data_IF_638838070002
#
_entry.id   IF_638838070002
#
_cell.length_a   1.000
_cell.length_b   1.000
_cell.length_c   1.000
_cell.angle_alpha   90.00
_cell.angle_beta   90.00
_cell.angle_gamma   90.00
#
_symmetry.space_group_name_H-M   'P 1'
#
loop_
_entity.id
_entity.type
_entity.pdbx_description
1 polymer ?
#
# COMPACT_ATOMS: atom_id res chain seq x y z
N UNK A 1 20.79 -2.51 -5.17
CA UNK A 1 20.32 -3.87 -4.60
C UNK A 1 19.55 -3.34 -3.48
N UNK A 2 18.76 -2.15 -3.02
CA UNK A 2 18.21 -1.65 -1.71
C UNK A 2 16.75 -1.62 -1.85
N UNK A 3 16.18 -0.72 -2.98
CA UNK A 3 15.25 -0.07 -3.29
C UNK A 3 14.24 -1.74 -3.46
N UNK A 4 14.07 -2.71 -4.07
CA UNK A 4 13.10 -3.57 -4.07
C UNK A 4 12.66 -4.07 -2.89
N UNK A 5 13.56 -3.97 -1.87
CA UNK A 5 13.36 -4.61 -0.29
C UNK A 5 12.40 -3.64 0.17
N UNK A 6 12.70 -2.32 0.31
CA UNK A 6 11.42 -1.52 1.05
C UNK A 6 10.32 -2.09 0.84
N UNK A 7 10.09 -1.74 -0.80
CA UNK A 7 8.76 -1.92 -1.77
C UNK A 7 7.97 -3.32 -1.06
N UNK A 8 8.69 -4.27 -1.34
CA UNK A 8 8.77 -6.19 -1.13
C UNK A 8 8.18 -5.81 0.32
N UNK A 9 8.70 -5.36 1.38
CA UNK A 9 8.39 -5.12 2.80
C UNK A 9 6.94 -4.63 3.08
N UNK A 10 6.95 -3.20 2.64
CA UNK A 10 5.56 -2.67 2.90
C UNK A 10 4.63 -3.52 2.07
N UNK A 11 4.42 -3.96 0.67
CA UNK A 11 3.47 -4.90 0.23
C UNK A 11 3.39 -6.28 1.06
N UNK A 12 4.05 -6.52 1.64
CA UNK A 12 3.92 -7.56 1.98
C UNK A 12 3.39 -7.71 3.57
N UNK A 13 3.79 -6.40 4.24
CA UNK A 13 2.71 -5.50 5.50
C UNK A 13 1.32 -5.64 5.34
N UNK A 14 0.81 -5.11 3.82
CA UNK A 14 -0.09 -4.63 3.14
C UNK A 14 -0.87 -5.60 2.71
N UNK A 15 -0.14 -7.13 2.43
CA UNK A 15 -1.58 -8.29 2.22
C UNK A 15 -1.49 -9.18 3.57
N UNK A 16 -0.49 -9.14 4.74
CA UNK A 16 -1.26 -9.46 5.86
C UNK A 16 -1.76 -9.03 6.53
N UNK A 17 -2.01 -7.45 7.15
CA UNK A 17 -3.11 -6.76 7.50
C UNK A 17 -4.47 -6.53 6.70
N UNK A 18 -4.46 -7.00 5.22
CA UNK A 18 -5.71 -6.62 4.14
C UNK A 18 -6.59 -7.52 4.99
N UNK A 19 -6.90 -8.43 5.87
CA UNK A 19 -8.34 -9.07 6.04
C UNK A 19 -8.96 -7.41 7.32
N UNK A 20 -8.45 -6.49 7.80
CA UNK A 20 -9.06 -5.53 8.40
C UNK A 20 -8.48 -4.42 7.63
N UNK A 21 -9.76 -3.49 7.24
CA UNK A 21 -9.57 -2.12 6.40
C UNK A 21 -9.33 -1.55 7.51
N UNK A 22 -9.60 -0.65 8.81
CA UNK A 22 -8.76 0.11 9.59
C UNK A 22 -7.55 0.43 9.80
N UNK A 23 -6.86 -1.45 9.83
CA UNK A 23 -5.64 -1.88 9.98
C UNK A 23 -5.08 -1.56 8.56
N UNK A 24 -5.35 -1.87 7.52
CA UNK A 24 -4.59 -1.57 6.06
C UNK A 24 -4.43 -0.29 5.62
N UNK A 25 -5.81 0.43 6.31
CA UNK A 25 -5.25 1.90 5.76
C UNK A 25 -4.20 2.70 6.66
N UNK A 26 -3.99 2.38 7.78
CA UNK A 26 -2.81 3.05 8.89
C UNK A 26 -1.44 2.46 8.43
N UNK A 27 -1.48 0.95 8.15
CA UNK A 27 -0.11 0.64 7.12
C UNK A 27 -0.18 1.49 5.78
N UNK A 28 -0.76 1.77 5.41
CA UNK A 28 -0.76 2.09 3.75
C UNK A 28 -0.18 3.28 3.92
N UNK A 29 -1.03 4.43 4.75
CA UNK A 29 -0.29 5.34 5.48
C UNK A 29 0.98 6.24 6.16
N UNK A 30 1.50 4.74 6.50
CA UNK A 30 2.67 4.50 7.08
C UNK A 30 3.31 4.63 6.07
N UNK A 31 3.57 3.19 4.96
CA UNK A 31 4.41 2.68 3.70
C UNK A 31 4.68 4.09 3.16
N UNK A 32 3.53 5.10 2.79
CA UNK A 32 3.45 6.29 1.79
C UNK A 32 4.38 6.93 2.47
N UNK A 33 4.83 7.12 3.76
CA UNK A 33 5.60 8.57 4.71
C UNK A 33 6.66 8.08 4.04
N UNK A 34 7.20 6.82 4.78
CA UNK A 34 8.44 5.78 4.26
C UNK A 34 9.38 5.25 3.40
N UNK A 35 8.35 5.14 2.39
CA UNK A 35 9.07 5.31 1.14
C UNK A 35 9.60 5.98 0.07
N UNK A 36 10.55 5.39 -0.42
CA UNK A 36 11.17 6.83 -1.54
C UNK A 36 10.18 6.86 -2.63
N UNK A 37 10.29 8.39 -3.55
CA UNK A 37 8.96 8.56 -4.32
C UNK A 37 9.18 7.53 -5.47
N UNK A 38 10.40 6.74 -6.05
CA UNK A 38 10.08 5.40 -6.97
C UNK A 38 9.30 4.31 -6.13
N UNK A 39 9.51 3.73 -5.11
CA UNK A 39 9.18 2.75 -4.40
C UNK A 39 7.38 3.38 -4.45
N UNK A 40 7.01 4.48 -4.13
CA UNK A 40 6.12 4.87 -3.66
C UNK A 40 5.33 4.64 -5.24
N UNK A 41 5.71 5.49 -6.57
CA UNK A 41 4.75 5.12 -7.29
C UNK A 41 4.53 3.51 -7.48
N UNK A 42 5.67 2.51 -7.51
CA UNK A 42 5.09 0.84 -7.55
C UNK A 42 4.17 0.71 -6.78
N UNK A 43 3.61 1.31 -4.81
CA UNK A 43 3.49 1.17 -3.96
C UNK A 43 1.98 1.73 -4.92
N UNK A 44 1.82 2.39 -5.36
CA UNK A 44 0.18 3.09 -5.72
C UNK A 44 -0.15 2.27 -6.83
N UNK A 45 0.66 1.66 -7.80
CA UNK A 45 -0.20 1.19 -9.17
C UNK A 45 -0.20 -0.11 -8.31
N UNK A 46 0.20 -0.84 -7.40
CA UNK A 46 0.21 -2.14 -6.98
C UNK A 46 -1.36 -2.10 -5.87
N UNK A 47 -1.07 -1.16 -4.98
CA UNK A 47 -2.63 -0.58 -4.38
C UNK A 47 -3.92 -0.88 -5.41
N UNK A 48 -3.63 -0.03 -6.03
CA UNK A 48 -4.88 0.41 -7.01
C UNK A 48 -5.41 -0.83 -7.39
N UNK A 49 -4.09 -1.65 -8.33
CA UNK A 49 -5.03 -3.35 -8.39
C UNK A 49 -5.49 -4.19 -7.13
N UNK A 50 -4.72 -4.08 -6.37
CA UNK A 50 -4.65 -5.08 -5.21
C UNK A 50 -6.28 -5.15 -4.73
N UNK A 51 -6.94 -3.64 -4.40
CA UNK A 51 -7.96 -3.23 -4.14
C UNK A 51 -9.18 -3.39 -5.20
N UNK A 52 -9.05 -4.05 -6.31
CA UNK A 52 -10.28 -4.23 -6.83
C UNK A 52 -11.41 -4.65 -7.04
N UNK A 53 -10.32 -6.13 -6.02
CA UNK A 53 -11.40 -7.47 -5.74
C UNK A 53 -11.56 -7.12 -4.47
N UNK A 54 -11.01 -6.17 -3.33
CA UNK A 54 -11.66 -5.91 -2.26
C UNK A 54 -12.36 -4.75 -1.97
N UNK A 55 -13.39 -4.80 -1.93
CA UNK A 55 -14.50 -3.42 -2.47
C UNK A 55 -14.06 -2.88 -0.92
N UNK A 56 -13.69 -3.97 0.29
CA UNK A 56 -13.60 -3.09 1.93
C UNK A 56 -12.47 -2.30 1.61
N UNK A 57 -11.70 -2.42 0.69
CA UNK A 57 -10.40 -1.78 0.84
C UNK A 57 -10.32 -0.13 0.04
N UNK A 58 -11.72 -0.13 -0.61
CA UNK A 58 -11.60 0.73 -1.87
C UNK A 58 -11.25 2.37 -1.32
N UNK A 59 -11.80 2.40 0.09
CA UNK A 59 -11.42 4.00 1.04
C UNK A 59 -9.91 4.25 1.18
N UNK A 60 -9.16 2.90 0.84
CA UNK A 60 -7.41 3.13 1.05
C UNK A 60 -7.15 4.10 -0.63
N UNK A 61 -8.11 3.92 -1.47
CA UNK A 61 -7.65 4.71 -2.52
C UNK A 61 -7.64 5.97 -2.53
N UNK A 62 -8.35 6.29 -1.62
CA UNK A 62 -8.21 8.11 -1.20
C UNK A 62 -6.79 8.54 -1.00
N UNK A 63 -5.81 7.89 -0.10
CA UNK A 63 -4.78 8.14 0.68
C UNK A 63 -3.44 8.32 -1.25
N UNK A 64 -3.74 7.58 -2.25
CA UNK A 64 -2.68 7.39 -3.00
C UNK A 64 -3.50 8.78 -4.49
N UNK A 65 -4.87 8.83 -4.54
CA UNK A 65 -4.99 9.47 -5.42
C UNK A 65 -4.90 11.29 -5.50
N UNK A 66 -3.95 11.43 -4.49
CA UNK A 66 -4.52 12.80 -4.08
C UNK A 66 -2.71 13.48 -4.96
#
# INVERSE_FOLDING_TARGET
MKTRLMFDFARTVLENVSFDPKLFYKELQKAINHLLPYDLDQLEQWVSGYVQEKPELHDSLSLINS
#
